data_IF_954686252163
#
_entry.id   IF_954686252163
#
_cell.length_a   1.000
_cell.length_b   1.000
_cell.length_c   1.000
_cell.angle_alpha   90.00
_cell.angle_beta   90.00
_cell.angle_gamma   90.00
#
_symmetry.space_group_name_H-M   'P 1'
#
loop_
_entity.id
_entity.type
_entity.pdbx_description
1 polymer ?
#
# COMPACT_ATOMS: atom_id res chain seq x y z
N UNK A 1 20.28 -6.01 -36.28
CA UNK A 1 20.43 -7.66 -36.23
C UNK A 1 21.43 -8.15 -34.94
N UNK A 2 22.41 -7.80 -35.07
CA UNK A 2 23.61 -8.21 -34.39
C UNK A 2 23.52 -7.59 -32.96
N UNK A 3 23.08 -6.65 -33.23
CA UNK A 3 22.91 -5.72 -31.41
C UNK A 3 22.10 -5.83 -30.54
N UNK A 4 20.83 -6.67 -31.35
CA UNK A 4 20.06 -7.30 -30.34
C UNK A 4 20.30 -8.54 -30.11
N UNK A 5 21.13 -9.06 -30.56
CA UNK A 5 21.30 -10.82 -30.55
C UNK A 5 22.48 -10.47 -29.37
N UNK A 6 23.01 -9.33 -29.56
CA UNK A 6 24.31 -9.55 -28.11
C UNK A 6 23.87 -8.84 -27.17
N UNK A 7 22.54 -7.91 -26.96
CA UNK A 7 22.25 -7.60 -26.24
C UNK A 7 20.94 -8.61 -25.57
N UNK A 8 20.46 -9.68 -25.95
CA UNK A 8 19.53 -10.55 -25.32
C UNK A 8 20.61 -11.62 -24.84
N UNK A 9 21.85 -11.85 -24.92
CA UNK A 9 22.89 -12.76 -24.65
C UNK A 9 23.29 -12.12 -22.93
N UNK A 10 23.53 -10.69 -23.39
CA UNK A 10 23.53 -9.69 -21.93
C UNK A 10 22.81 -10.11 -21.09
N UNK A 11 21.67 -9.99 -21.21
CA UNK A 11 20.68 -9.99 -20.14
C UNK A 11 19.93 -11.46 -19.40
N UNK A 12 20.07 -12.58 -20.64
CA UNK A 12 20.01 -13.94 -19.89
C UNK A 12 20.86 -14.01 -19.08
N UNK A 13 22.78 -13.68 -19.44
CA UNK A 13 23.48 -13.82 -18.44
C UNK A 13 23.68 -13.57 -17.34
N UNK A 14 22.73 -12.14 -17.13
CA UNK A 14 22.75 -11.53 -16.06
C UNK A 14 21.82 -12.15 -15.03
N UNK A 15 20.49 -12.46 -15.58
CA UNK A 15 19.07 -13.35 -14.99
C UNK A 15 19.96 -14.61 -14.38
N UNK A 16 20.68 -15.41 -15.07
CA UNK A 16 20.97 -16.70 -14.84
C UNK A 16 22.13 -16.43 -13.61
N UNK A 17 22.65 -15.98 -13.38
CA UNK A 17 23.95 -15.82 -12.77
C UNK A 17 23.06 -14.82 -11.66
N UNK A 18 22.26 -13.83 -11.37
CA UNK A 18 21.18 -13.22 -10.32
C UNK A 18 20.53 -14.99 -9.75
N UNK A 19 19.67 -16.00 -10.66
CA UNK A 19 18.94 -17.07 -10.35
C UNK A 19 20.48 -17.74 -9.22
N UNK A 20 20.93 -18.12 -10.30
CA UNK A 20 22.51 -19.03 -9.36
C UNK A 20 22.68 -18.39 -8.17
N UNK A 21 22.83 -16.65 -7.80
CA UNK A 21 23.08 -16.10 -6.72
C UNK A 21 21.77 -16.61 -5.57
N UNK A 22 20.39 -16.62 -5.95
CA UNK A 22 19.94 -16.23 -5.09
C UNK A 22 19.40 -17.53 -4.80
N UNK A 23 19.81 -18.48 -5.51
CA UNK A 23 20.12 -20.37 -5.24
C UNK A 23 20.82 -21.00 -4.40
N UNK A 24 21.78 -19.88 -4.19
CA UNK A 24 22.94 -20.54 -3.31
C UNK A 24 23.27 -19.52 -2.04
N UNK A 25 22.30 -18.34 -1.83
CA UNK A 25 22.39 -17.84 -0.84
C UNK A 25 21.20 -18.12 -0.54
N UNK A 26 20.14 -19.08 -0.62
CA UNK A 26 19.18 -19.41 0.06
C UNK A 26 19.06 -19.20 1.52
N UNK A 27 19.48 -19.71 1.90
CA UNK A 27 19.90 -19.78 3.31
C UNK A 27 19.66 -18.36 4.51
N UNK A 28 20.59 -17.83 3.72
CA UNK A 28 20.86 -16.52 4.67
C UNK A 28 19.84 -15.29 4.10
N UNK A 29 18.99 -15.45 3.07
CA UNK A 29 18.18 -14.82 2.34
C UNK A 29 16.69 -15.08 3.31
N UNK A 30 16.58 -16.36 3.51
CA UNK A 30 15.75 -16.85 4.60
C UNK A 30 15.79 -16.76 6.24
N UNK A 31 17.33 -16.88 6.42
CA UNK A 31 17.52 -16.38 8.06
C UNK A 31 17.07 -14.64 8.40
N UNK A 32 17.53 -13.93 7.31
CA UNK A 32 17.39 -12.38 7.26
C UNK A 32 15.94 -12.23 7.54
N UNK A 33 15.10 -12.71 6.37
CA UNK A 33 13.27 -12.94 6.74
C UNK A 33 13.06 -13.45 7.92
N UNK A 34 13.59 -14.04 7.97
CA UNK A 34 12.61 -14.67 9.73
C UNK A 34 13.35 -13.83 10.87
N UNK A 35 14.95 -13.17 10.64
CA UNK A 35 15.29 -12.30 11.56
C UNK A 35 13.82 -10.91 11.78
N UNK A 36 13.64 -10.79 10.89
CA UNK A 36 12.63 -9.36 10.60
C UNK A 36 11.25 -9.67 11.39
N UNK A 37 10.64 -11.15 10.38
CA UNK A 37 9.38 -11.42 11.05
C UNK A 37 9.29 -12.17 12.40
N UNK A 38 10.53 -11.87 13.09
CA UNK A 38 10.64 -12.11 14.50
C UNK A 38 10.50 -11.24 15.32
N UNK A 39 10.34 -9.71 14.50
CA UNK A 39 9.86 -8.66 15.87
C UNK A 39 8.85 -7.95 15.28
N UNK A 40 7.80 -7.88 16.38
CA UNK A 40 6.32 -7.12 16.00
C UNK A 40 6.66 -6.52 15.14
N UNK A 41 7.39 -4.90 15.59
CA UNK A 41 7.06 -4.21 14.65
C UNK A 41 5.49 -3.32 14.43
N UNK A 42 4.45 -3.42 15.34
CA UNK A 42 3.17 -3.49 15.04
C UNK A 42 2.63 -1.68 15.09
N UNK A 43 3.18 -0.75 14.02
CA UNK A 43 2.74 0.54 14.04
C UNK A 43 1.43 0.89 15.11
N UNK A 44 0.18 0.41 14.80
CA UNK A 44 -0.64 0.58 15.45
C UNK A 44 -0.52 0.94 17.14
N UNK A 45 0.41 -0.13 17.66
CA UNK A 45 0.62 -0.34 19.06
C UNK A 45 1.67 -0.09 19.37
N UNK A 46 2.53 0.23 18.56
CA UNK A 46 4.17 1.01 19.14
C UNK A 46 4.85 -0.34 19.79
N UNK A 47 4.85 -1.25 18.87
CA UNK A 47 5.36 -2.67 19.71
C UNK A 47 6.67 -2.82 18.71
N UNK A 48 7.96 -2.99 19.38
CA UNK A 48 8.83 -3.68 18.78
C UNK A 48 9.69 -3.00 17.78
N UNK A 49 8.98 -1.55 17.11
CA UNK A 49 9.61 -0.81 15.90
C UNK A 49 11.06 0.13 16.11
N UNK A 50 11.11 -0.04 17.35
CA UNK A 50 12.58 0.16 16.93
C UNK A 50 13.98 -1.05 16.94
N UNK A 51 13.38 -1.67 17.14
CA UNK A 51 14.37 -3.42 17.28
C UNK A 51 13.97 -3.44 16.30
N UNK A 52 13.02 -3.61 15.36
CA UNK A 52 12.93 -4.04 13.89
C UNK A 52 13.84 -2.96 13.09
N UNK A 53 13.48 -1.56 12.97
CA UNK A 53 14.18 -0.56 12.48
C UNK A 53 15.65 -0.93 12.52
N UNK A 54 16.21 -1.60 14.04
CA UNK A 54 17.80 -2.06 14.00
C UNK A 54 18.29 -3.26 13.45
N UNK A 55 17.20 -3.94 13.33
CA UNK A 55 17.60 -5.20 12.42
C UNK A 55 17.64 -4.89 11.08
N UNK A 56 16.77 -4.09 10.41
CA UNK A 56 16.48 -4.05 9.25
C UNK A 56 18.14 -3.15 8.71
N UNK A 57 18.57 -2.20 9.45
CA UNK A 57 19.79 -1.17 9.38
C UNK A 57 20.97 -2.49 9.68
N UNK A 58 20.97 -3.11 10.45
CA UNK A 58 22.00 -4.37 10.59
C UNK A 58 21.82 -5.37 8.64
N UNK A 59 21.23 -5.69 8.64
CA UNK A 59 21.06 -6.38 7.59
C UNK A 59 20.90 -6.13 6.37
N UNK A 60 20.98 -4.72 6.05
CA UNK A 60 21.65 -3.81 5.37
C UNK A 60 23.15 -3.38 5.51
N UNK A 61 23.49 -3.07 5.82
CA UNK A 61 24.96 -3.05 6.37
C UNK A 61 25.60 -4.01 6.14
N UNK A 62 25.56 -5.60 6.42
CA UNK A 62 25.80 -6.71 6.57
C UNK A 62 25.60 -7.33 5.13
N UNK A 63 24.72 -6.05 4.16
CA UNK A 63 24.64 -6.45 2.66
C UNK A 63 25.61 -5.41 2.01
N UNK A 64 26.53 -4.92 2.85
CA UNK A 64 27.34 -3.76 1.74
C UNK A 64 26.71 -2.19 1.94
N UNK A 65 25.64 -1.88 1.89
CA UNK A 65 24.71 -0.66 2.38
C UNK A 65 25.33 0.06 3.15
N UNK A 66 25.38 1.27 3.05
CA UNK A 66 25.81 2.53 3.84
C UNK A 66 24.53 2.89 4.16
N UNK A 67 24.06 2.61 5.67
CA UNK A 67 22.53 2.66 6.12
C UNK A 67 22.39 3.23 7.96
N UNK A 68 21.66 4.03 7.48
CA UNK A 68 21.42 4.47 9.55
C UNK A 68 20.25 4.68 9.82
N UNK A 69 19.99 4.74 10.79
CA UNK A 69 17.98 4.89 11.41
C UNK A 69 18.66 6.29 11.55
N UNK A 70 17.06 7.29 10.98
CA UNK A 70 16.69 8.66 11.52
C UNK A 70 15.29 8.49 11.94
N UNK A 71 15.50 8.99 13.07
CA UNK A 71 14.63 8.96 14.03
C UNK A 71 14.04 10.12 13.90
N UNK A 72 12.45 9.82 13.87
CA UNK A 72 11.60 11.18 13.95
C UNK A 72 10.92 11.88 14.96
N UNK A 73 10.81 12.69 15.01
CA UNK A 73 10.74 13.51 16.29
C UNK A 73 9.20 12.65 16.78
N UNK A 74 8.00 12.70 16.41
CA UNK A 74 6.49 12.42 16.79
C UNK A 74 6.63 10.97 15.81
N UNK A 75 7.24 10.68 15.26
CA UNK A 75 7.05 9.01 14.31
C UNK A 75 7.96 8.26 14.70
N UNK A 76 7.89 7.04 13.93
CA UNK A 76 8.37 5.84 13.73
C UNK A 76 9.73 6.25 13.31
N UNK A 77 10.87 5.70 13.68
CA UNK A 77 11.96 5.58 12.72
C UNK A 77 12.20 5.17 11.45
N UNK A 78 13.03 5.66 10.51
CA UNK A 78 12.71 6.12 9.19
C UNK A 78 14.64 4.97 8.72
N UNK A 79 15.15 3.84 8.35
CA UNK A 79 15.91 3.05 7.83
C UNK A 79 16.22 4.10 6.41
N UNK A 80 17.36 4.55 6.06
CA UNK A 80 17.88 4.88 5.49
C UNK A 80 19.12 4.64 4.63
N UNK A 81 19.43 4.23 3.23
CA UNK A 81 20.64 3.41 2.87
C UNK A 81 21.08 4.09 1.77
N UNK A 82 22.40 3.76 1.17
CA UNK A 82 22.97 4.28 -0.13
C UNK A 82 24.23 3.30 -0.22
N UNK A 83 23.68 2.89 -1.70
CA UNK A 83 24.55 1.87 -2.47
C UNK A 83 25.39 2.53 -3.41
N UNK A 84 26.80 3.88 -3.71
CA UNK A 84 27.24 4.53 -4.66
C UNK A 84 27.69 3.71 -6.16
N UNK A 85 26.96 3.82 -7.35
CA UNK A 85 27.28 3.47 -8.26
C UNK A 85 28.63 4.29 -9.41
N UNK A 86 29.37 3.85 -10.40
CA UNK A 86 29.53 4.33 -11.70
C UNK A 86 28.22 5.00 -12.42
N UNK A 87 27.15 4.51 -12.36
CA UNK A 87 26.00 4.59 -12.96
C UNK A 87 25.91 6.12 -12.87
N UNK A 88 25.19 6.59 -13.71
CA UNK A 88 24.82 8.21 -14.09
C UNK A 88 23.17 8.19 -13.48
N UNK A 89 22.49 7.09 -13.24
CA UNK A 89 21.47 7.26 -12.92
C UNK A 89 20.95 6.82 -11.53
N UNK A 90 19.88 7.19 -10.73
CA UNK A 90 19.72 7.02 -9.31
C UNK A 90 18.38 6.49 -8.94
N UNK A 91 18.20 5.35 -8.50
CA UNK A 91 16.40 4.92 -8.17
C UNK A 91 16.82 4.63 -6.86
N UNK A 92 15.35 5.50 -6.06
CA UNK A 92 15.42 5.46 -4.63
C UNK A 92 14.14 4.41 -4.66
N UNK A 93 14.42 3.24 -3.82
CA UNK A 93 13.80 1.75 -3.65
C UNK A 93 13.19 2.43 -1.85
N UNK A 94 11.38 2.02 -2.29
CA UNK A 94 10.91 2.18 -1.19
C UNK A 94 10.06 0.75 -0.63
N UNK A 95 9.92 0.72 0.46
CA UNK A 95 9.18 -0.46 1.38
C UNK A 95 8.86 -0.20 3.24
N UNK A 96 8.06 -0.74 3.63
CA UNK A 96 8.11 -0.58 4.75
C UNK A 96 8.31 -1.41 6.04
N UNK A 97 8.76 -1.68 7.16
CA UNK A 97 9.14 -2.84 8.07
C UNK A 97 7.77 -2.83 9.41
N UNK A 98 7.32 -2.29 9.33
CA UNK A 98 5.75 -2.10 10.43
C UNK A 98 4.88 -2.91 9.77
N UNK A 99 3.72 -3.37 10.79
CA UNK A 99 3.29 -4.19 10.17
C UNK A 99 1.67 -4.33 10.95
N UNK A 100 0.82 -5.07 10.34
CA UNK A 100 -0.96 -4.28 11.25
C UNK A 100 -1.00 -5.70 12.52
N UNK A 101 -1.93 -5.35 13.44
CA UNK A 101 -2.25 -5.79 14.85
C UNK A 101 -2.54 -7.33 14.25
N UNK A 102 -1.89 -8.24 14.76
CA UNK A 102 -2.20 -10.05 15.35
C UNK A 102 -3.68 -10.20 15.46
N UNK A 103 -4.51 -9.49 15.97
CA UNK A 103 -5.51 -10.50 16.72
C UNK A 103 -6.56 -10.69 15.38
N UNK A 104 -7.34 -11.91 15.25
CA UNK A 104 -7.31 -12.36 16.55
C UNK A 104 -6.52 -13.63 16.38
N UNK A 105 -6.02 -13.84 18.14
CA UNK A 105 -4.47 -14.86 18.17
C UNK A 105 -5.22 -16.13 18.00
N UNK A 106 -5.97 -16.71 18.35
CA UNK A 106 -6.78 -17.67 18.45
C UNK A 106 -6.98 -18.49 16.82
N UNK A 107 -7.16 -17.88 16.10
CA UNK A 107 -7.22 -18.14 14.58
C UNK A 107 -5.49 -18.57 13.98
N UNK A 108 -4.31 -18.01 14.75
CA UNK A 108 -3.14 -18.47 14.33
C UNK A 108 -2.75 -19.63 14.60
N UNK A 109 -2.35 -20.73 13.13
CA UNK A 109 -1.97 -21.87 13.59
C UNK A 109 -0.59 -21.91 14.26
N UNK A 110 0.30 -21.17 13.95
CA UNK A 110 1.80 -20.66 13.97
C UNK A 110 2.00 -19.40 15.09
N UNK A 111 2.70 -19.39 15.70
CA UNK A 111 3.12 -17.83 16.42
C UNK A 111 3.38 -16.54 15.44
N UNK A 112 2.35 -15.67 15.39
CA UNK A 112 2.48 -14.52 14.14
C UNK A 112 4.05 -13.96 13.77
N UNK A 113 4.64 -14.09 15.44
CA UNK A 113 6.33 -13.67 15.26
C UNK A 113 7.17 -15.06 15.43
N UNK A 114 7.01 -16.22 14.75
CA UNK A 114 8.16 -17.07 15.09
C UNK A 114 9.00 -17.26 13.88
N UNK A 115 8.76 -16.90 12.22
CA UNK A 115 9.08 -16.62 11.60
C UNK A 115 9.83 -18.25 10.85
N UNK A 116 8.61 -19.32 11.37
CA UNK A 116 8.42 -20.98 11.41
C UNK A 116 8.45 -20.77 9.70
N UNK A 117 9.43 -22.18 9.14
CA UNK A 117 9.52 -22.20 7.65
C UNK A 117 8.28 -23.80 7.98
N UNK A 118 7.55 -23.65 6.75
CA UNK A 118 7.28 -24.83 6.32
C UNK A 118 7.11 -24.88 5.25
N UNK A 119 6.75 -26.67 4.32
CA UNK A 119 6.54 -26.25 3.01
C UNK A 119 6.70 -25.34 1.95
N UNK A 120 8.00 -25.03 2.35
CA UNK A 120 8.75 -23.68 1.84
C UNK A 120 8.08 -22.20 1.70
N UNK A 121 7.89 -21.91 2.85
CA UNK A 121 6.90 -20.71 3.23
C UNK A 121 7.31 -20.50 4.19
N UNK A 122 7.71 -18.78 4.96
CA UNK A 122 7.68 -18.52 5.88
C UNK A 122 6.35 -17.70 6.20
N UNK A 123 5.93 -18.06 7.38
CA UNK A 123 5.02 -18.07 8.48
C UNK A 123 5.33 -17.03 9.26
N UNK A 124 4.27 -15.78 9.08
CA UNK A 124 4.20 -14.90 10.24
C UNK A 124 3.85 -13.80 9.87
N UNK A 125 3.36 -12.91 10.74
CA UNK A 125 3.19 -11.57 10.42
C UNK A 125 3.77 -10.53 9.63
N UNK A 126 3.99 -10.01 8.61
CA UNK A 126 4.82 -9.03 8.08
C UNK A 126 5.63 -10.11 7.02
N UNK A 127 5.63 -11.23 6.99
CA UNK A 127 6.35 -12.25 6.17
C UNK A 127 6.09 -11.87 4.31
N UNK A 128 4.36 -11.09 4.02
CA UNK A 128 4.62 -11.11 2.63
C UNK A 128 4.21 -8.99 3.09
N UNK A 129 3.60 -9.02 4.27
CA UNK A 129 3.46 -7.29 4.10
C UNK A 129 4.45 -6.76 5.20
N UNK A 130 4.92 -6.16 4.83
CA UNK A 130 6.10 -5.73 3.74
C UNK A 130 7.63 -6.87 3.62
N UNK A 131 7.93 -7.49 5.06
CA UNK A 131 9.38 -7.62 5.23
C UNK A 131 10.03 -8.67 4.02
N UNK A 132 9.62 -9.22 3.75
CA UNK A 132 9.59 -9.94 2.17
C UNK A 132 9.86 -9.39 1.22
N UNK A 133 9.41 -8.39 0.96
CA UNK A 133 9.65 -7.02 -0.29
C UNK A 133 10.91 -6.25 0.52
N UNK A 134 11.19 -6.04 1.54
CA UNK A 134 12.49 -5.21 2.45
C UNK A 134 13.47 -5.88 2.02
N UNK A 135 13.70 -7.50 2.26
CA UNK A 135 14.29 -8.08 2.05
C UNK A 135 15.01 -8.45 0.59
N UNK A 136 13.74 -8.79 -0.19
CA UNK A 136 14.08 -8.57 -1.16
C UNK A 136 15.09 -7.26 -2.15
N UNK A 137 14.50 -5.98 -1.62
CA UNK A 137 15.07 -5.19 -2.29
C UNK A 137 16.70 -5.07 -1.63
N UNK A 138 16.93 -5.13 -0.38
CA UNK A 138 18.24 -5.57 0.34
C UNK A 138 19.17 -6.05 -0.42
N UNK A 139 19.25 -7.80 -0.47
CA UNK A 139 19.34 -8.58 -1.41
C UNK A 139 19.69 -8.36 -2.97
N UNK A 140 18.97 -7.87 -3.62
CA UNK A 140 19.13 -7.46 -4.49
C UNK A 140 20.13 -6.36 -5.04
N UNK A 141 20.57 -5.26 -4.47
CA UNK A 141 22.06 -4.75 -4.02
C UNK A 141 22.66 -5.69 -3.85
N UNK A 142 22.84 -6.26 -2.78
CA UNK A 142 23.77 -7.33 -2.21
C UNK A 142 24.52 -8.13 -3.59
N UNK A 143 23.65 -8.66 -4.30
CA UNK A 143 23.65 -9.59 -5.24
C UNK A 143 24.38 -9.13 -6.38
N UNK A 144 24.43 -7.57 -6.51
CA UNK A 144 25.41 -6.87 -7.76
C UNK A 144 26.61 -7.03 -7.23
N UNK A 145 26.75 -6.17 -5.67
CA UNK A 145 28.05 -6.07 -5.07
C UNK A 145 28.51 -7.02 -5.25
N UNK A 146 28.23 -8.35 -4.50
CA UNK A 146 28.66 -9.61 -4.37
C UNK A 146 29.52 -9.80 -6.12
N UNK A 147 28.74 -10.32 -7.27
CA UNK A 147 29.28 -10.36 -8.24
C UNK A 147 29.28 -9.27 -9.02
N UNK A 148 29.40 -8.30 -9.27
CA UNK A 148 29.93 -7.24 -9.85
C UNK A 148 30.73 -5.96 -9.75
N UNK A 149 30.67 -6.02 -7.66
CA UNK A 149 30.99 -4.99 -7.10
C UNK A 149 30.43 -3.84 -6.93
N UNK A 150 29.76 -3.03 -8.07
CA UNK A 150 28.49 -2.43 -7.73
C UNK A 150 27.52 -2.59 -8.59
N UNK A 151 26.43 -1.84 -8.59
CA UNK A 151 25.09 -1.88 -9.07
C UNK A 151 24.91 -1.43 -10.08
N UNK A 152 23.85 -1.31 -11.53
CA UNK A 152 24.23 -0.92 -12.20
C UNK A 152 23.46 1.03 -12.37
N UNK A 153 23.29 0.88 -11.09
CA UNK A 153 22.58 2.54 -10.90
C UNK A 153 23.03 2.78 -9.82
N UNK A 154 22.96 4.17 -9.39
CA UNK A 154 23.09 4.55 -7.41
C UNK A 154 21.71 4.04 -6.89
N UNK A 155 21.61 3.68 -5.52
CA UNK A 155 20.85 3.07 -5.15
C UNK A 155 20.27 4.05 -3.69
N UNK A 156 19.20 4.22 -3.40
CA UNK A 156 18.91 4.86 -1.98
C UNK A 156 17.65 3.88 -1.43
N UNK A 157 18.04 3.53 -0.42
CA UNK A 157 16.53 3.34 0.25
C UNK A 157 15.81 3.91 1.23
N UNK A 158 14.69 3.71 1.43
CA UNK A 158 13.54 4.64 2.29
C UNK A 158 12.92 3.49 2.83
N UNK A 159 13.08 2.79 3.72
CA UNK A 159 12.42 1.78 4.85
C UNK A 159 11.41 2.37 5.57
N UNK A 160 10.15 2.63 5.75
CA UNK A 160 9.94 3.39 6.88
C UNK A 160 8.77 2.37 7.61
N UNK A 161 8.27 2.80 9.30
CA UNK A 161 7.95 2.33 10.03
C UNK A 161 6.22 2.49 10.06
N UNK A 162 5.84 3.58 9.43
CA UNK A 162 3.92 3.94 9.83
C UNK A 162 3.27 3.72 8.02
N UNK A 163 3.82 3.14 7.30
CA UNK A 163 2.91 2.47 5.86
C UNK A 163 1.44 2.02 6.49
N UNK A 164 1.60 1.46 7.55
CA UNK A 164 -0.08 0.34 7.93
C UNK A 164 -0.83 1.37 8.97
N UNK A 165 -0.38 2.47 9.39
CA UNK A 165 -1.04 3.91 10.03
C UNK A 165 -0.73 4.71 8.79
N UNK A 166 -0.99 4.62 7.67
CA UNK A 166 -1.21 6.19 6.81
C UNK A 166 0.02 6.62 6.87
N UNK A 167 1.28 6.35 7.21
CA UNK A 167 2.70 6.79 6.68
C UNK A 167 2.63 8.53 7.42
N UNK A 168 1.94 8.63 8.65
CA UNK A 168 1.66 9.74 8.89
C UNK A 168 2.78 10.83 9.17
N UNK A 169 3.82 10.53 9.17
CA UNK A 169 5.10 11.48 8.92
C UNK A 169 6.04 11.53 8.34
N UNK A 170 5.77 10.56 7.06
CA UNK A 170 6.55 10.25 5.96
C UNK A 170 6.49 11.68 4.62
N UNK A 171 5.33 12.20 4.88
CA UNK A 171 5.11 13.47 3.78
C UNK A 171 6.41 14.72 4.41
N UNK A 172 6.31 14.71 5.68
CA UNK A 172 6.83 15.79 6.42
C UNK A 172 8.47 15.66 6.35
N UNK A 173 8.68 14.55 6.36
CA UNK A 173 10.27 14.05 6.41
C UNK A 173 10.74 14.14 4.50
N UNK A 174 9.77 13.52 4.01
CA UNK A 174 10.22 13.77 2.16
C UNK A 174 10.52 15.62 1.91
N UNK A 175 9.46 16.07 2.32
CA UNK A 175 9.95 17.44 2.28
C UNK A 175 10.90 18.34 2.74
N UNK A 176 11.42 17.89 4.00
CA UNK A 176 12.68 18.04 4.71
C UNK A 176 13.75 17.22 3.54
N UNK A 177 13.92 16.57 3.27
CA UNK A 177 14.95 16.18 2.94
C UNK A 177 15.24 15.38 1.28
N UNK A 178 14.52 16.48 0.61
CA UNK A 178 14.49 16.58 -0.70
C UNK A 178 15.57 16.63 -1.37
N UNK A 179 16.57 16.96 -0.80
CA UNK A 179 18.12 16.78 -1.75
C UNK A 179 18.64 15.27 -1.37
N UNK A 180 18.84 14.55 -0.02
CA UNK A 180 19.20 13.19 0.37
C UNK A 180 18.39 12.22 -0.51
N UNK A 181 17.03 12.61 -1.15
CA UNK A 181 15.91 11.57 -1.78
C UNK A 181 16.01 12.31 -3.03
N UNK A 182 17.12 12.89 -3.66
CA UNK A 182 17.02 13.31 -5.07
C UNK A 182 17.22 11.80 -5.75
N UNK A 183 16.41 11.61 -7.32
CA UNK A 183 16.77 10.23 -7.41
C UNK A 183 16.34 10.91 -9.09
N UNK A 184 16.22 9.79 -10.23
CA UNK A 184 15.88 9.95 -11.21
C UNK A 184 14.28 9.33 -11.24
N UNK A 185 14.27 8.25 -11.07
CA UNK A 185 12.76 7.61 -10.34
C UNK A 185 12.24 6.52 -8.74
N UNK A 186 11.58 6.29 -8.34
CA UNK A 186 11.36 5.70 -7.43
C UNK A 186 10.31 4.18 -7.97
N UNK A 187 11.20 3.35 -7.38
CA UNK A 187 11.04 1.90 -7.30
C UNK A 187 9.47 1.36 -5.90
N UNK A 188 8.19 1.54 -5.74
CA UNK A 188 7.96 1.22 -4.32
C UNK A 188 7.70 0.02 -4.22
N UNK A 189 8.11 -0.98 -3.87
CA UNK A 189 8.43 -2.77 -3.56
C UNK A 189 7.20 -2.86 -2.42
N UNK A 190 6.27 -2.92 -2.54
CA UNK A 190 5.42 -2.90 -1.63
C UNK A 190 4.07 -3.96 -2.16
N UNK A 191 3.37 -5.03 -2.61
CA UNK A 191 2.28 -5.42 -3.47
C UNK A 191 2.98 -7.16 -3.81
N UNK A 192 1.70 -7.53 -4.08
CA UNK A 192 1.63 -8.96 -4.64
C UNK A 192 1.63 -9.48 -5.87
N UNK A 193 2.40 -10.31 -6.12
CA UNK A 193 1.99 -11.00 -7.68
C UNK A 193 0.57 -11.57 -8.19
N UNK A 194 0.16 -11.05 -8.97
CA UNK A 194 -1.27 -11.49 -9.53
C UNK A 194 -1.65 -13.52 -9.22
N UNK A 195 -2.47 -13.74 -9.32
CA UNK A 195 -2.94 -15.21 -9.66
C UNK A 195 -2.37 -15.88 -10.24
N UNK A 196 -1.96 -15.55 -11.63
CA UNK A 196 -1.16 -16.33 -12.84
C UNK A 196 0.16 -16.46 -12.37
N UNK A 197 0.80 -15.51 -11.33
CA UNK A 197 2.22 -15.75 -10.66
C UNK A 197 3.10 -14.70 -11.54
N UNK A 198 2.50 -13.73 -12.42
CA UNK A 198 2.93 -12.59 -12.30
C UNK A 198 3.40 -11.42 -11.79
N UNK A 199 4.10 -10.52 -11.95
CA UNK A 199 4.25 -8.99 -11.23
C UNK A 199 3.07 -8.43 -11.88
N UNK A 200 2.78 -8.10 -10.77
CA UNK A 200 0.89 -7.08 -10.67
C UNK A 200 2.12 -5.35 -10.61
N UNK A 201 1.55 -4.19 -11.82
CA UNK A 201 2.59 -3.25 -11.49
C UNK A 201 1.31 -2.52 -11.85
N UNK A 202 1.64 -1.03 -11.24
CA UNK A 202 0.78 -0.26 -10.63
C UNK A 202 1.42 0.97 -11.28
N UNK A 203 0.52 2.09 -11.82
CA UNK A 203 1.09 3.12 -12.41
C UNK A 203 0.21 4.58 -11.50
N UNK A 204 -0.40 4.29 -10.14
CA UNK A 204 -0.99 5.23 -9.48
C UNK A 204 -1.56 4.21 -8.12
N UNK A 205 -1.83 5.05 -7.31
CA UNK A 205 -2.66 4.49 -6.22
C UNK A 205 -3.94 5.74 -5.71
N UNK A 206 -4.79 5.22 -5.67
CA UNK A 206 -6.04 5.97 -4.73
C UNK A 206 -5.82 6.33 -3.47
N UNK A 207 -5.85 7.87 -3.68
CA UNK A 207 -6.22 8.36 -2.08
C UNK A 207 -7.13 7.78 -1.07
N UNK A 208 -7.04 8.43 0.38
CA UNK A 208 -7.57 7.82 1.68
C UNK A 208 -7.98 9.57 1.84
N UNK A 209 -9.19 9.47 2.29
CA UNK A 209 -9.41 10.64 3.38
C UNK A 209 -10.18 9.87 4.49
N UNK A 210 -10.17 9.82 5.49
CA UNK A 210 -10.70 9.39 6.73
C UNK A 210 -11.30 10.12 7.89
N UNK A 211 -12.02 9.92 8.02
CA UNK A 211 -12.90 11.40 8.79
C UNK A 211 -13.63 10.68 10.08
N UNK A 212 -13.57 10.99 10.95
CA UNK A 212 -14.70 10.71 12.57
C UNK A 212 -15.58 11.92 11.94
N UNK A 213 -16.99 11.39 11.52
CA UNK A 213 -18.33 12.45 12.27
C UNK A 213 -18.94 12.18 13.61
N UNK A 214 -18.80 13.30 14.43
CA UNK A 214 -19.24 13.23 16.01
C UNK A 214 -20.67 14.02 16.18
N UNK A 215 -21.54 13.51 16.14
CA UNK A 215 -23.08 14.60 17.05
C UNK A 215 -23.45 14.06 18.13
N UNK A 216 -23.48 15.27 18.80
CA UNK A 216 -24.04 14.86 20.53
C UNK A 216 -25.02 15.91 20.75
N UNK A 217 -26.16 15.62 20.83
CA UNK A 217 -27.22 16.58 21.20
C UNK A 217 -27.87 16.63 22.81
N UNK A 218 -27.00 15.91 23.42
CA UNK A 218 -27.06 15.97 25.32
C UNK A 218 -25.88 16.24 25.75
N UNK A 219 -25.73 16.07 27.14
CA UNK A 219 -24.88 16.06 28.42
C UNK A 219 -24.55 14.28 28.89
N UNK A 220 -25.69 13.80 29.09
CA UNK A 220 -25.82 12.46 29.19
C UNK A 220 -27.11 11.86 28.44
N UNK A 221 -26.84 10.73 28.91
CA UNK A 221 -28.21 9.47 28.33
C UNK A 221 -29.58 9.18 28.76
N UNK A 222 -30.46 9.35 28.20
CA UNK A 222 -31.70 9.81 28.92
C UNK A 222 -32.72 8.48 28.85
N UNK A 223 -33.64 8.37 29.35
CA UNK A 223 -34.53 7.69 29.35
C UNK A 223 -35.15 7.71 27.86
N UNK A 224 -35.73 6.64 27.20
CA UNK A 224 -36.32 6.61 25.77
C UNK A 224 -37.54 7.34 25.62
N UNK A 225 -38.36 7.51 26.61
CA UNK A 225 -39.71 7.73 27.03
C UNK A 225 -39.76 9.26 26.46
N UNK A 226 -38.76 10.26 26.95
CA UNK A 226 -38.33 11.49 26.26
C UNK A 226 -38.10 11.38 24.88
N UNK A 227 -37.99 10.42 23.63
CA UNK A 227 -37.94 10.11 22.28
C UNK A 227 -38.78 11.73 21.97
N UNK A 228 -40.15 11.70 22.35
CA UNK A 228 -41.00 13.01 21.38
C UNK A 228 -40.65 13.83 21.09
N UNK A 229 -39.97 14.81 22.73
CA UNK A 229 -39.48 15.71 22.63
C UNK A 229 -37.74 15.93 23.20
N UNK A 230 -37.03 15.09 23.10
CA UNK A 230 -35.51 15.22 22.58
C UNK A 230 -35.16 14.76 21.82
N UNK A 231 -33.94 15.41 21.21
CA UNK A 231 -33.11 15.07 19.79
C UNK A 231 -32.33 13.64 20.23
N UNK A 232 -32.47 12.64 19.27
CA UNK A 232 -31.45 11.95 19.03
C UNK A 232 -30.52 11.51 18.08
N UNK A 233 -29.35 11.81 18.74
CA UNK A 233 -27.77 12.04 17.84
C UNK A 233 -27.73 10.86 16.69
N UNK A 234 -28.77 9.42 16.81
CA UNK A 234 -27.99 8.68 16.11
C UNK A 234 -28.78 8.94 15.02
N UNK A 235 -29.94 8.95 15.28
CA UNK A 235 -31.00 9.97 13.67
C UNK A 235 -30.71 11.18 13.02
N UNK A 236 -30.38 12.40 13.65
CA UNK A 236 -29.33 13.30 13.15
C UNK A 236 -28.42 13.02 12.23
N UNK A 237 -27.37 11.45 12.61
CA UNK A 237 -25.98 11.19 11.95
C UNK A 237 -26.59 10.65 10.91
N UNK A 238 -27.56 9.91 10.88
CA UNK A 238 -28.63 8.99 9.86
C UNK A 238 -28.90 10.03 8.94
N UNK A 239 -29.95 10.66 8.95
CA UNK A 239 -29.91 11.46 8.47
C UNK A 239 -29.05 12.77 7.66
N UNK A 240 -27.71 12.91 8.16
CA UNK A 240 -27.14 13.59 7.50
C UNK A 240 -25.84 12.31 6.72
N UNK A 241 -25.74 11.36 6.39
CA UNK A 241 -25.32 10.51 6.29
C UNK A 241 -26.09 10.56 5.08
N UNK A 242 -27.68 10.31 4.86
CA UNK A 242 -28.00 10.27 3.59
C UNK A 242 -28.22 11.53 2.78
N UNK A 243 -27.68 12.13 2.98
CA UNK A 243 -27.39 13.21 2.65
C UNK A 243 -25.76 13.26 1.79
N UNK A 244 -25.05 12.42 2.57
CA UNK A 244 -23.58 12.58 1.74
C UNK A 244 -23.84 11.19 0.58
N UNK A 245 -24.19 10.28 0.44
CA UNK A 245 -24.68 9.17 -0.50
C UNK A 245 -25.77 8.73 -0.94
N UNK A 246 -25.97 8.55 -2.07
CA UNK A 246 -27.17 8.21 -2.90
C UNK A 246 -27.18 7.43 -3.59
N UNK A 247 -27.35 6.31 -3.58
CA UNK A 247 -27.80 5.22 -4.85
C UNK A 247 -26.64 4.97 -5.67
N UNK A 248 -25.27 4.63 -4.45
CA UNK A 248 -24.14 4.40 -5.10
C UNK A 248 -22.93 5.56 -5.06
N UNK A 249 -23.69 7.11 -5.33
CA UNK A 249 -23.12 7.75 -5.59
C UNK A 249 -23.02 8.77 -4.73
N UNK A 250 -21.92 9.57 -4.23
CA UNK A 250 -21.52 10.64 -3.76
C UNK A 250 -21.99 11.83 -3.85
N UNK A 251 -23.14 12.55 -3.17
CA UNK A 251 -24.00 13.92 -3.52
C UNK A 251 -23.84 14.81 -3.35
N UNK A 252 -22.37 15.35 -2.45
CA UNK A 252 -21.52 16.62 -2.20
C UNK A 252 -21.51 17.25 -3.46
N UNK A 253 -21.68 18.19 -3.55
CA UNK A 253 -21.73 19.40 -4.44
C UNK A 253 -20.31 19.43 -4.83
N UNK A 254 -19.53 19.72 -5.83
CA UNK A 254 -18.44 19.14 -6.33
C UNK A 254 -17.50 18.27 -6.25
N UNK A 255 -18.05 17.34 -5.86
CA UNK A 255 -17.25 15.82 -5.23
C UNK A 255 -16.63 15.50 -6.74
N UNK A 256 -17.19 15.45 -7.51
CA UNK A 256 -16.44 14.68 -8.99
C UNK A 256 -15.59 16.19 -9.82
N UNK A 257 -15.91 17.29 -8.99
CA UNK A 257 -15.19 18.51 -10.42
C UNK A 257 -13.75 17.98 -10.81
N UNK A 258 -13.01 17.63 -10.15
CA UNK A 258 -11.57 17.28 -10.54
C UNK A 258 -11.18 15.66 -10.69
N UNK A 259 -12.46 15.21 -10.78
CA UNK A 259 -12.10 13.42 -11.08
C UNK A 259 -12.23 13.59 -12.89
N UNK A 260 -11.05 12.92 -13.28
CA UNK A 260 -11.15 13.05 -14.39
C UNK A 260 -11.53 11.32 -15.62
N UNK A 261 -11.54 11.60 -16.34
CA UNK A 261 -12.10 10.82 -17.20
C UNK A 261 -11.14 9.97 -17.59
N UNK A 262 -10.88 9.08 -17.26
CA UNK A 262 -9.78 7.83 -17.78
C UNK A 262 -9.04 7.97 -19.31
N UNK A 263 -7.65 8.20 -19.62
CA UNK A 263 -7.19 8.27 -20.71
C UNK A 263 -7.64 7.16 -21.89
N UNK A 264 -7.49 7.07 -23.28
CA UNK A 264 -7.87 5.61 -24.14
C UNK A 264 -6.55 4.90 -23.81
N UNK A 265 -5.30 5.35 -23.00
CA UNK A 265 -4.14 4.92 -22.28
C UNK A 265 -4.57 3.54 -21.57
N UNK A 266 -4.80 4.46 -20.35
CA UNK A 266 -5.39 3.50 -19.18
C UNK A 266 -7.08 2.54 -19.35
N UNK A 267 -7.77 3.31 -19.90
CA UNK A 267 -8.71 2.01 -20.85
C UNK A 267 -8.02 0.62 -21.77
N UNK A 268 -7.31 1.12 -22.29
CA UNK A 268 -6.68 0.26 -23.08
C UNK A 268 -5.84 -1.14 -22.27
N UNK A 269 -4.97 0.06 -21.43
CA UNK A 269 -4.18 -1.24 -20.35
C UNK A 269 -5.66 -1.93 -19.10
N UNK A 270 -6.76 -1.54 -18.87
CA UNK A 270 -7.92 -2.05 -18.58
C UNK A 270 -8.75 -3.40 -19.26
N UNK A 271 -8.71 -3.30 -20.27
CA UNK A 271 -8.90 -4.03 -21.10
C UNK A 271 -8.12 -5.45 -21.35
N UNK A 272 -6.66 -5.53 -21.32
CA UNK A 272 -6.02 -6.20 -21.06
C UNK A 272 -5.74 -7.18 -20.04
N UNK A 273 -6.40 -6.37 -18.84
CA UNK A 273 -6.14 -7.14 -17.47
C UNK A 273 -7.28 -8.17 -17.74
N UNK A 274 -7.06 -9.19 -16.81
CA UNK A 274 -7.82 -10.31 -16.35
C UNK A 274 -8.78 -10.03 -15.48
N UNK A 275 -10.06 -10.05 -14.90
CA UNK A 275 -10.72 -9.77 -13.51
C UNK A 275 -11.36 -10.53 -13.51
N UNK A 276 -12.03 -11.48 -12.83
CA UNK A 276 -13.04 -12.67 -12.20
C UNK A 276 -13.42 -12.06 -11.14
N UNK A 277 -14.83 -11.08 -11.33
CA UNK A 277 -15.49 -10.98 -10.40
C UNK A 277 -16.51 -12.36 -9.65
N UNK A 278 -16.27 -13.34 -10.05
CA UNK A 278 -16.98 -14.51 -9.49
C UNK A 278 -16.15 -14.88 -8.47
N UNK A 279 -14.76 -14.98 -8.39
CA UNK A 279 -13.68 -15.13 -7.81
C UNK A 279 -13.63 -14.23 -6.07
N UNK A 280 -13.79 -12.88 -6.51
CA UNK A 280 -13.66 -12.22 -5.49
C UNK A 280 -15.26 -12.38 -4.98
N UNK A 281 -16.35 -12.44 -5.27
CA UNK A 281 -17.51 -13.14 -4.19
C UNK A 281 -17.53 -14.03 -3.72
N UNK A 282 -16.74 -15.28 -4.35
CA UNK A 282 -16.74 -16.65 -3.63
C UNK A 282 -15.95 -16.18 -2.44
N UNK A 283 -14.96 -15.70 -2.92
CA UNK A 283 -13.73 -15.12 -1.62
C UNK A 283 -13.97 -14.59 -0.65
N UNK A 284 -15.21 -13.82 -0.53
CA UNK A 284 -15.38 -12.91 0.29
C UNK A 284 -17.00 -13.30 0.64
N UNK A 285 -17.46 -14.29 0.12
CA UNK A 285 -18.93 -14.17 0.77
C UNK A 285 -20.03 -13.14 -0.12
N UNK A 286 -19.76 -12.45 -0.78
CA UNK A 286 -20.90 -11.70 -1.35
C UNK A 286 -21.98 -11.94 -2.24
N UNK A 287 -22.78 -11.76 -2.44
CA UNK A 287 -23.82 -12.37 -3.60
C UNK A 287 -23.86 -11.52 -4.90
N UNK A 288 -23.71 -10.66 -5.43
CA UNK A 288 -23.67 -9.67 -6.00
C UNK A 288 -22.74 -8.49 -6.32
N UNK A 289 -22.42 -8.22 -7.48
CA UNK A 289 -21.49 -6.30 -7.57
C UNK A 289 -22.34 -5.75 -7.23
N UNK A 290 -22.27 -4.60 -6.31
CA UNK A 290 -22.66 -3.35 -6.22
C UNK A 290 -23.20 -2.35 -7.62
N UNK A 291 -24.94 -2.40 -7.78
CA UNK A 291 -24.86 -1.60 -9.26
C UNK A 291 -25.57 -2.64 -10.10
N UNK A 292 -25.18 -4.11 -10.16
CA UNK A 292 -25.41 -4.80 -10.62
C UNK A 292 -24.07 -5.03 -12.15
N UNK A 293 -23.19 -4.12 -12.29
CA UNK A 293 -22.08 -4.27 -12.94
C UNK A 293 -21.41 -5.37 -12.89
N UNK A 294 -20.90 -5.50 -14.04
CA UNK A 294 -20.05 -7.10 -14.41
C UNK A 294 -18.60 -6.71 -15.05
N UNK A 295 -17.62 -7.84 -15.21
CA UNK A 295 -16.37 -7.34 -15.87
C UNK A 295 -15.69 -6.43 -16.03
N UNK A 296 -15.41 -5.81 -17.35
CA UNK A 296 -14.53 -4.67 -17.01
C UNK A 296 -15.44 -2.99 -16.98
N UNK A 297 -16.16 -3.80 -16.81
CA UNK A 297 -17.24 -1.86 -16.11
C UNK A 297 -16.99 -2.42 -14.82
N UNK A 298 -17.13 -3.06 -13.87
CA UNK A 298 -16.56 -3.58 -12.39
C UNK A 298 -15.49 -3.41 -12.19
N UNK A 299 -14.70 -3.52 -13.05
CA UNK A 299 -13.05 -3.23 -13.02
C UNK A 299 -12.74 -1.72 -12.99
N UNK A 300 -13.59 -1.40 -13.67
CA UNK A 300 -13.19 0.20 -13.96
C UNK A 300 -13.75 1.46 -12.96
N UNK A 301 -15.07 0.78 -12.34
CA UNK A 301 -15.69 1.37 -11.05
C UNK A 301 -14.32 1.13 -10.59
N UNK A 302 -13.59 -0.06 -9.83
CA UNK A 302 -12.68 -0.56 -8.84
C UNK A 302 -11.49 0.88 -8.89
N UNK A 303 -11.06 0.79 -10.37
CA UNK A 303 -9.93 1.64 -10.21
C UNK A 303 -10.38 3.72 -10.41
N UNK A 304 -11.18 3.22 -11.02
CA UNK A 304 -11.80 4.81 -11.73
C UNK A 304 -12.89 5.93 -10.64
N UNK A 305 -13.02 5.32 -9.75
CA UNK A 305 -14.37 5.80 -9.23
C UNK A 305 -13.95 6.15 -7.62
N UNK A 306 -14.09 7.01 -7.32
CA UNK A 306 -14.25 7.11 -6.02
C UNK A 306 -15.10 6.61 -4.96
N UNK A 307 -15.16 6.29 -3.93
CA UNK A 307 -15.39 5.94 -3.04
C UNK A 307 -15.88 6.64 -1.85
N UNK A 308 -16.80 6.33 -1.02
CA UNK A 308 -17.63 6.16 0.35
C UNK A 308 -18.17 5.37 1.25
N UNK A 309 -17.78 4.96 1.87
CA UNK A 309 -17.97 3.72 3.06
C UNK A 309 -17.54 4.28 4.40
N UNK A 310 -18.82 3.51 5.06
CA UNK A 310 -19.17 3.54 6.20
C UNK A 310 -18.09 2.56 7.08
N UNK A 311 -17.07 2.78 7.60
CA UNK A 311 -15.81 1.77 8.36
C UNK A 311 -16.65 1.31 9.69
N UNK A 312 -17.54 2.62 10.14
CA UNK A 312 -17.63 2.03 11.25
C UNK A 312 -18.70 2.97 12.08
N UNK A 313 -19.69 2.92 12.99
CA UNK A 313 -21.17 3.52 13.51
C UNK A 313 -21.36 2.87 14.71
N UNK A 314 -21.69 4.07 15.84
CA UNK A 314 -21.66 3.72 17.48
C UNK A 314 -22.69 4.88 17.90
N UNK A 315 -23.47 4.26 18.45
CA UNK A 315 -24.65 4.85 19.32
C UNK A 315 -25.43 4.17 20.57
N UNK A 316 -26.02 4.96 21.50
CA UNK A 316 -26.60 3.94 22.41
C UNK A 316 -25.94 2.63 23.09
N UNK A 317 -27.02 1.68 23.25
CA UNK A 317 -26.81 0.74 24.03
C UNK A 317 -26.43 -0.70 22.78
N UNK A 318 -25.10 -1.20 22.69
CA UNK A 318 -24.61 -2.29 22.10
C UNK A 318 -24.53 -3.84 22.59
N UNK A 319 -24.97 -3.24 24.02
CA UNK A 319 -24.69 -4.91 24.34
C UNK A 319 -25.20 -6.01 24.69
N UNK A 320 -25.19 -7.08 24.93
CA UNK A 320 -26.25 -7.89 25.08
C UNK A 320 -27.84 -7.51 26.09
N UNK A 321 -29.01 -8.00 25.78
CA UNK A 321 -29.81 -7.66 26.42
C UNK A 321 -30.52 -6.00 26.21
N UNK A 322 -31.48 -5.46 26.98
CA UNK A 322 -31.98 -4.38 26.78
C UNK A 322 -31.93 -3.08 27.73
N UNK A 323 -31.76 -2.42 27.12
CA UNK A 323 -31.86 -1.21 27.52
C UNK A 323 -32.61 0.23 26.84
N UNK A 324 -33.71 0.79 27.45
CA UNK A 324 -34.62 1.54 26.90
C UNK A 324 -34.07 2.77 27.15
N UNK A 325 -32.53 3.52 26.40
CA UNK A 325 -32.41 4.45 25.98
C UNK A 325 -32.46 5.27 25.01
N UNK A 326 -32.45 6.65 25.65
CA UNK A 326 -31.87 7.62 24.66
C UNK A 326 -30.61 8.24 24.41
N UNK A 327 -29.38 8.04 23.78
CA UNK A 327 -27.82 8.13 23.51
C UNK A 327 -27.75 9.72 23.61
N UNK A 328 -26.23 10.28 24.25
CA UNK A 328 -26.64 11.66 23.89
C UNK A 328 -25.57 11.66 23.15
N UNK A 329 -24.67 11.12 22.41
CA UNK A 329 -23.93 10.63 21.08
C UNK A 329 -24.11 9.75 20.18
N UNK A 330 -23.45 9.78 19.19
CA UNK A 330 -23.49 8.74 18.50
C UNK A 330 -22.45 9.63 17.34
N UNK A 331 -21.27 8.64 16.96
CA UNK A 331 -20.53 8.79 15.82
C UNK A 331 -20.39 7.82 14.38
N UNK A 332 -19.54 8.46 13.71
CA UNK A 332 -19.73 7.16 12.44
C UNK A 332 -18.03 7.86 11.52
N UNK A 333 -17.27 6.60 11.31
CA UNK A 333 -15.77 6.76 10.92
C UNK A 333 -16.49 6.71 9.07
N UNK A 334 -15.75 7.46 8.74
CA UNK A 334 -16.10 7.20 6.94
C UNK A 334 -14.78 7.11 6.26
N UNK A 335 -14.73 6.37 5.58
CA UNK A 335 -13.47 6.46 4.57
C UNK A 335 -13.76 7.04 2.95
N UNK A 336 -13.09 7.65 2.50
CA UNK A 336 -12.97 7.84 1.44
C UNK A 336 -12.12 7.36 0.37
N UNK A 337 -12.22 6.69 -0.18
CA UNK A 337 -11.29 6.14 -1.96
C UNK A 337 -10.76 7.20 -2.67
N UNK A 338 -10.10 7.92 -2.94
CA UNK A 338 -9.81 9.55 -3.77
C UNK A 338 -9.15 9.04 -5.25
N UNK A 339 -9.60 9.69 -6.49
CA UNK A 339 -9.07 9.44 -7.43
C UNK A 339 -8.19 10.43 -8.27
N UNK A 340 -7.51 10.10 -8.87
CA UNK A 340 -6.11 10.98 -9.11
C UNK A 340 -7.03 12.64 -9.58
N UNK A 341 -6.27 13.50 -9.17
CA UNK A 341 -6.53 15.12 -9.07
C UNK A 341 -7.01 15.38 -8.24
N UNK A 342 -8.35 14.66 -7.47
CA UNK A 342 -8.98 15.21 -6.23
C UNK A 342 -7.83 15.13 -5.11
N UNK A 343 -8.05 16.25 -4.45
CA UNK A 343 -7.18 17.08 -3.20
C UNK A 343 -8.06 16.71 -1.78
N UNK A 344 -7.07 15.87 -0.94
CA UNK A 344 -8.00 15.68 0.32
C UNK A 344 -8.92 16.86 0.79
N UNK A 345 -7.96 18.17 1.32
CA UNK A 345 -8.03 19.27 1.87
C UNK A 345 -9.41 20.25 0.91
N UNK A 346 -9.90 19.95 -0.28
CA UNK A 346 -10.80 20.38 -0.99
C UNK A 346 -12.14 19.97 -0.95
N UNK A 347 -11.79 18.47 -0.38
CA UNK A 347 -13.06 17.79 -0.42
C UNK A 347 -13.36 17.53 0.98
N UNK A 348 -12.59 17.96 1.79
CA UNK A 348 -12.99 18.30 3.00
C UNK A 348 -13.62 19.65 3.74
N UNK A 349 -13.11 20.64 2.80
CA UNK A 349 -14.50 21.70 2.78
C UNK A 349 -15.74 21.85 1.54
N UNK A 350 -15.18 20.92 0.78
CA UNK A 350 -16.83 21.03 0.13
C UNK A 350 -17.81 20.30 0.71
N UNK A 351 -17.27 18.89 1.82
CA UNK A 351 -18.18 18.29 2.76
C UNK A 351 -18.53 19.11 3.78
N UNK A 352 -17.45 20.12 4.16
CA UNK A 352 -18.19 21.01 5.34
C UNK A 352 -19.38 22.00 4.93
N UNK A 353 -19.14 22.22 3.85
CA UNK A 353 -19.76 23.51 3.07
C UNK A 353 -21.54 22.98 3.13
N UNK A 354 -21.03 21.14 2.84
CA UNK A 354 -22.52 20.22 2.60
C UNK A 354 -23.64 20.12 3.69
N UNK A 355 -22.43 19.80 4.77
CA UNK A 355 -23.01 19.53 5.86
C UNK A 355 -23.97 20.99 5.90
N UNK A 356 -23.40 22.30 6.02
CA UNK A 356 -23.69 23.17 6.42
C UNK A 356 -25.02 23.64 5.72
N UNK A 357 -25.18 23.39 4.67
CA UNK A 357 -26.21 23.48 3.20
C UNK A 357 -27.14 22.69 3.60
N UNK A 358 -26.97 21.48 4.70
CA UNK A 358 -28.45 20.65 4.49
C UNK A 358 -28.54 20.61 6.26
N UNK A 359 -27.64 21.81 7.11
CA UNK A 359 -28.48 22.07 8.66
C UNK A 359 -27.91 20.82 8.82
N UNK A 360 -26.78 20.79 9.13
CA UNK A 360 -26.46 19.69 10.19
C UNK A 360 -24.63 20.43 10.30
N UNK A 361 -24.28 21.16 10.42
CA UNK A 361 -23.51 22.32 11.12
C UNK A 361 -22.97 22.21 12.65
N UNK A 362 -24.03 21.34 13.11
CA UNK A 362 -23.81 20.98 14.36
C UNK A 362 -23.15 20.03 14.74
N UNK A 363 -22.68 18.83 13.58
CA UNK A 363 -21.97 17.83 13.47
C UNK A 363 -20.49 17.92 13.45
N UNK A 364 -19.95 17.70 14.71
CA UNK A 364 -18.67 17.82 14.32
C UNK A 364 -17.79 16.67 13.18
N UNK A 365 -16.24 17.34 13.02
CA UNK A 365 -15.66 16.45 11.67
C UNK A 365 -14.31 16.35 12.17
N UNK A 366 -13.61 15.31 12.09
CA UNK A 366 -12.39 15.04 12.98
C UNK A 366 -11.91 14.39 11.49
N UNK A 367 -10.69 14.75 11.09
CA UNK A 367 -9.22 14.17 9.96
C UNK A 367 -8.80 13.21 10.92
N UNK A 368 -8.74 12.03 10.53
CA UNK A 368 -8.10 10.42 11.40
C UNK A 368 -7.20 10.65 10.52
N UNK A 369 -6.84 10.52 9.49
CA UNK A 369 -6.26 10.23 8.36
C UNK A 369 -5.93 11.02 7.00
N UNK A 370 -4.94 11.24 5.67
CA UNK A 370 -5.15 11.66 4.80
C UNK A 370 -4.23 10.60 3.96
N UNK A 371 -3.99 10.01 2.61
CA UNK A 371 -3.25 9.87 1.41
C UNK A 371 -4.21 10.49 0.45
N UNK A 372 -2.93 11.43 -0.70
CA UNK A 372 -3.19 11.55 -1.48
C UNK A 372 -3.04 10.93 -2.76
N UNK A 373 -4.13 10.80 -3.81
CA UNK A 373 -3.79 9.54 -5.02
C UNK A 373 -2.55 10.31 -5.87
N UNK A 374 -2.37 9.51 -6.41
CA UNK A 374 -0.69 9.59 -7.23
C UNK A 374 -1.06 8.89 -8.56
N UNK A 375 -0.05 9.41 -9.74
CA UNK A 375 -0.20 8.78 -10.99
C UNK A 375 1.04 8.82 -11.69
N UNK A 376 1.77 7.93 -12.54
CA UNK A 376 2.62 7.91 -13.22
C UNK A 376 2.78 7.66 -14.59
N UNK A 377 2.81 7.98 -15.75
CA UNK A 377 2.56 7.84 -17.00
C UNK A 377 3.01 6.02 -17.13
N UNK A 378 2.19 5.80 -18.15
CA UNK A 378 2.47 4.21 -18.04
C UNK A 378 3.65 3.90 -19.20
N UNK A 379 3.80 5.19 -19.88
CA UNK A 379 5.22 4.90 -20.97
C UNK A 379 6.36 4.93 -20.11
N UNK A 380 6.49 5.71 -18.68
CA UNK A 380 7.24 6.14 -17.69
C UNK A 380 8.55 5.21 -17.88
N UNK A 381 9.51 5.52 -17.59
CA UNK A 381 11.10 4.87 -18.14
C UNK A 381 11.02 3.47 -16.75
N UNK A 382 10.81 4.07 -15.96
CA UNK A 382 10.91 2.87 -14.77
C UNK A 382 9.94 2.15 -14.52
N UNK A 383 8.41 2.28 -15.42
CA UNK A 383 7.13 1.63 -15.54
C UNK A 383 7.63 0.54 -17.21
N UNK A 384 8.22 1.09 -17.92
CA UNK A 384 9.14 0.16 -19.04
C UNK A 384 10.09 -0.85 -18.30
N UNK A 385 11.20 -0.10 -17.61
CA UNK A 385 11.80 -1.03 -16.84
C UNK A 385 11.23 -2.07 -16.07
N UNK A 386 10.19 -1.91 -15.32
CA UNK A 386 9.82 -3.00 -14.64
C UNK A 386 8.75 -3.96 -15.22
N UNK A 387 8.15 -3.38 -15.96
CA UNK A 387 7.65 -4.54 -17.33
C UNK A 387 8.46 -5.83 -17.82
N UNK A 388 9.37 -4.90 -18.37
CA UNK A 388 10.16 -5.81 -19.16
C UNK A 388 10.94 -6.91 -18.04
N UNK A 389 11.59 -6.20 -17.08
CA UNK A 389 12.06 -7.42 -15.99
C UNK A 389 11.38 -8.00 -15.54
N UNK A 390 9.83 -8.30 -15.23
CA UNK A 390 8.78 -8.72 -15.02
C UNK A 390 8.56 -9.86 -15.89
N UNK A 391 8.69 -9.26 -16.99
CA UNK A 391 8.81 -10.56 -18.38
C UNK A 391 9.66 -11.55 -18.58
N UNK A 392 10.63 -11.06 -17.79
CA UNK A 392 12.17 -11.96 -17.98
C UNK A 392 12.06 -12.65 -16.55
N UNK A 393 11.91 -12.29 -16.01
CA UNK A 393 11.94 -13.37 -14.44
C UNK A 393 11.09 -14.29 -14.49
N UNK A 394 9.65 -13.70 -14.31
CA UNK A 394 8.44 -14.63 -14.45
C UNK A 394 8.32 -15.34 -15.55
N UNK A 395 8.92 -15.25 -16.80
CA UNK A 395 8.58 -15.58 -18.10
C UNK A 395 6.97 -15.61 -18.28
N UNK A 396 6.43 -14.28 -17.98
CA UNK A 396 4.78 -14.50 -18.08
C UNK A 396 5.04 -12.92 -17.85
N UNK A 397 3.60 -12.26 -19.32
CA UNK A 397 3.67 -11.13 -19.41
C UNK A 397 3.00 -9.96 -17.86
N UNK A 398 3.61 -9.19 -17.38
CA UNK A 398 2.74 -8.29 -16.34
C UNK A 398 1.96 -8.01 -16.33
N UNK A 399 0.72 -8.17 -15.49
CA UNK A 399 -0.67 -7.20 -15.55
C UNK A 399 -0.34 -5.66 -14.66
N UNK A 400 -0.04 -4.97 -16.00
CA UNK A 400 -0.33 -3.61 -15.65
C UNK A 400 -1.10 -2.40 -15.54
N UNK A 401 -1.69 -2.30 -13.93
CA UNK A 401 -2.45 -1.41 -13.74
C UNK A 401 -2.54 -0.20 -14.04
N UNK A 402 -3.58 0.55 -14.51
CA UNK A 402 -3.42 1.87 -14.90
C UNK A 402 -3.64 2.90 -13.16
N UNK A 403 -4.21 2.04 -12.12
CA UNK A 403 -4.45 2.69 -10.94
C UNK A 403 -4.64 1.07 -10.12
N UNK A 404 -3.93 1.15 -7.94
CA UNK A 404 -4.61 0.46 -7.63
C UNK A 404 -5.78 0.75 -7.28
N UNK A 405 -6.23 0.09 -6.42
CA UNK A 405 -7.60 0.39 -5.61
C UNK A 405 -7.15 0.88 -4.34
N UNK A 406 -5.99 0.17 -4.04
CA UNK A 406 -5.86 0.69 -2.81
C UNK A 406 -5.09 1.81 -2.23
N UNK A 407 -4.86 2.45 -1.16
CA UNK A 407 -3.88 3.20 -1.23
C UNK A 407 -2.39 2.82 -0.60
N UNK A 408 -1.73 4.08 -0.90
CA UNK A 408 -0.65 3.82 -0.19
C UNK A 408 0.39 4.92 -0.19
N UNK A 409 1.98 5.08 0.17
CA UNK A 409 2.50 6.62 -0.02
C UNK A 409 2.57 7.16 -1.24
N UNK A 410 2.53 6.81 -2.15
CA UNK A 410 2.96 6.76 -3.26
C UNK A 410 3.20 8.29 -4.04
N UNK A 411 2.16 9.34 -3.38
CA UNK A 411 2.24 10.69 -3.68
C UNK A 411 3.77 11.48 -3.40
N UNK A 412 4.37 11.06 -2.20
CA UNK A 412 5.22 11.58 -1.73
C UNK A 412 6.37 11.53 -2.98
N UNK A 413 6.30 10.42 -3.33
CA UNK A 413 7.23 10.54 -4.32
C UNK A 413 6.56 10.98 -5.99
N UNK A 414 5.70 10.85 -6.36
CA UNK A 414 5.49 11.78 -7.63
C UNK A 414 4.68 13.18 -7.06
N UNK A 415 4.21 13.64 -6.38
CA UNK A 415 3.76 14.59 -6.54
C UNK A 415 4.83 15.91 -5.18
N UNK A 416 5.20 15.16 -4.48
CA UNK A 416 6.49 16.15 -3.77
C UNK A 416 8.20 16.12 -4.09
N UNK A 417 8.72 14.91 -4.75
CA UNK A 417 9.61 14.66 -5.37
C UNK A 417 10.08 15.14 -6.69
N UNK A 418 8.38 14.99 -7.15
CA UNK A 418 8.30 14.92 -8.91
C UNK A 418 9.12 13.67 -9.49
N UNK A 419 9.00 12.74 -9.01
CA UNK A 419 9.53 11.54 -9.38
C UNK A 419 8.72 10.54 -10.56
N UNK A 420 9.26 10.11 -11.39
CA UNK A 420 8.45 8.93 -12.03
C UNK A 420 8.32 7.43 -10.83
N UNK A 421 6.94 7.19 -10.84
CA UNK A 421 6.98 6.22 -9.90
C UNK A 421 6.52 4.89 -10.37
N UNK A 422 6.96 3.64 -9.57
CA UNK A 422 6.20 2.28 -9.61
C UNK A 422 6.09 1.60 -8.91
N UNK A 423 4.40 1.46 -8.36
CA UNK A 423 4.38 0.20 -7.37
C UNK A 423 4.61 -0.98 -7.57
N UNK A 424 5.26 -2.31 -7.40
CA UNK A 424 4.95 -3.55 -7.99
C UNK A 424 5.19 -4.21 -6.22
N UNK A 425 5.85 -5.73 -6.64
CA UNK A 425 6.00 -6.44 -5.30
C UNK A 425 6.76 -7.70 -5.72
N UNK A 426 6.70 -8.83 -4.76
CA UNK A 426 7.06 -9.93 -4.67
C UNK A 426 6.12 -10.88 -4.10
N UNK A 427 5.17 -10.27 -3.07
CA UNK A 427 4.50 -11.38 -2.30
C UNK A 427 3.52 -12.62 -2.65
N UNK A 428 3.62 -13.77 -2.63
CA UNK A 428 2.33 -14.24 -2.96
C UNK A 428 0.84 -13.67 -3.09
N UNK A 429 0.70 -14.08 -4.59
CA UNK A 429 -1.51 -13.99 -4.09
C UNK A 429 -1.85 -14.96 -2.79
N UNK A 430 -3.07 -14.71 -2.40
CA UNK A 430 -3.61 -15.53 -1.43
C UNK A 430 -3.20 -15.28 -0.20
N UNK A 431 -1.91 -14.58 0.48
CA UNK A 431 -1.17 -14.29 1.17
C UNK A 431 -1.53 -14.37 2.79
N UNK A 432 -2.83 -14.18 2.89
CA UNK A 432 -3.29 -13.87 3.99
C UNK A 432 -3.52 -12.44 4.60
N UNK A 433 -2.95 -11.27 3.97
CA UNK A 433 -2.18 -10.35 4.26
C UNK A 433 -3.53 -9.53 5.20
N UNK A 434 -3.02 -8.88 6.19
CA UNK A 434 -3.54 -8.50 7.47
C UNK A 434 -4.59 -9.20 7.74
N UNK A 435 -4.67 -10.33 7.61
CA UNK A 435 -5.33 -11.50 7.90
C UNK A 435 -4.33 -12.65 8.95
N UNK A 436 -4.58 -13.49 10.06
CA UNK A 436 -4.33 -14.86 10.30
C UNK A 436 -3.54 -15.66 9.60
N UNK A 437 -2.49 -16.35 9.97
CA UNK A 437 -1.62 -17.37 9.14
C UNK A 437 -1.02 -16.80 8.02
N UNK A 438 -0.79 -15.30 8.16
CA UNK A 438 0.07 -14.68 6.80
C UNK A 438 1.58 -15.53 6.57
N UNK A 439 2.03 -15.71 5.36
CA UNK A 439 2.88 -16.28 4.67
C UNK A 439 3.40 -15.73 3.53
N UNK A 440 4.92 -15.58 3.18
CA UNK A 440 5.58 -15.34 1.92
C UNK A 440 6.06 -16.96 1.71
N UNK A 441 6.09 -17.09 0.31
CA UNK A 441 6.85 -18.26 -0.30
C UNK A 441 8.04 -17.61 -0.50
N UNK A 442 9.02 -18.77 -0.20
CA UNK A 442 10.80 -18.58 -0.34
C UNK A 442 10.99 -18.37 -1.87
N UNK A 443 10.27 -18.70 -2.73
CA UNK A 443 10.26 -18.84 -4.50
C UNK A 443 10.03 -17.53 -4.29
N UNK A 444 8.88 -16.96 -4.47
CA UNK A 444 8.71 -15.49 -4.12
C UNK A 444 10.00 -14.52 -3.70
N UNK A 445 10.38 -14.63 -2.68
CA UNK A 445 11.10 -13.47 -2.34
C UNK A 445 12.70 -14.18 -3.18
N UNK A 446 12.60 -14.93 -3.40
CA UNK A 446 14.09 -15.09 -4.48
C UNK A 446 14.00 -14.85 -5.83
N UNK A 447 12.26 -14.80 -6.22
CA UNK A 447 12.26 -14.53 -7.97
C UNK A 447 11.79 -12.63 -7.51
N UNK A 448 11.62 -12.14 -6.21
CA UNK A 448 11.64 -10.78 -5.74
C UNK A 448 13.30 -10.35 -5.87
N UNK A 449 14.65 -10.72 -5.51
CA UNK A 449 15.32 -10.33 -6.02
C UNK A 449 16.14 -10.83 -6.95
N UNK A 450 15.69 -11.33 -7.66
CA UNK A 450 16.06 -11.16 -9.13
C UNK A 450 15.08 -10.38 -9.96
N UNK A 451 13.94 -9.70 -9.66
CA UNK A 451 13.17 -8.87 -9.87
C UNK A 451 13.72 -7.41 -9.97
N UNK A 452 13.54 -7.22 -8.47
CA UNK A 452 14.46 -5.69 -8.46
C UNK A 452 15.73 -5.50 -9.20
N UNK A 453 16.98 -6.89 -9.07
CA UNK A 453 17.88 -6.66 -9.74
C UNK A 453 17.61 -6.68 -11.21
N UNK A 454 16.61 -7.43 -12.00
CA UNK A 454 16.62 -7.10 -13.37
C UNK A 454 15.78 -5.43 -13.67
N UNK A 455 15.17 -5.34 -12.46
CA UNK A 455 14.42 -3.69 -12.93
C UNK A 455 15.86 -2.68 -13.04
N UNK A 456 16.78 -3.03 -12.03
CA UNK A 456 17.83 -2.02 -11.55
C UNK A 456 18.61 -1.76 -12.93
N UNK A 457 18.64 -3.16 -13.60
CA UNK A 457 19.43 -3.55 -15.25
C UNK A 457 19.30 -2.62 -16.12
N UNK A 458 17.43 -2.76 -16.24
CA UNK A 458 16.95 -2.40 -17.42
C UNK A 458 16.57 -0.70 -17.25
N UNK A 459 16.48 -0.30 -16.06
CA UNK A 459 16.11 1.25 -15.72
C UNK A 459 17.90 2.05 -16.57
N UNK A 460 18.86 1.12 -16.16
CA UNK A 460 20.13 1.66 -16.28
C UNK A 460 20.26 1.70 -18.01
N UNK A 461 19.32 1.16 -18.89
CA UNK A 461 19.78 1.33 -20.09
C UNK A 461 18.86 2.17 -21.18
N UNK A 462 17.84 2.96 -19.99
CA UNK A 462 16.79 3.88 -20.39
C UNK A 462 16.94 5.18 -19.98
#
# INVERSE_FOLDING_TARGET
>A
MQSVKFMLVQIIFVLDKLREYTTSNQDDIVTDLRKLVKHPSISAQSVGIEECAAAVNEIMRDSGITSHIIKLKNGNPIVYGEVKSSGKKTLLLYSHYDVQPVEPMDEWRYNPFSGVVTDNKVHGRGAADSKGNVIALIKAAKAFLDNYGEPPVNLKFLIEGEEEISSINLPEFVKMNKLMLKADASLCFDSSLNPAGSASIYTGLKGLLYLEMRCKTASTDMHSALAPIAPNPAWRLLSALSTIKDNGKITVDGWYDDVKVPSKEDLSLLQKLEYDEKMLMKEYGFKEILGGVKGKEALKKLIFEPTCNIAGIQSGYTSAGTKTVLPSEAFVKLDFRLVYDQKTDDLIKKLKKHMVKHGFDDIQMFKLGTVEPSKTDASAKIVRAASKAANEVYNKKPALFPNMWGSGPDYVFTKLLKLESVWTGCSPPYANIHAPNEFTAIKNVLEGVCYVSMIMQEFAKI
#
